data_IF_731750216108
#
_entry.id   IF_731750216108
#
_cell.length_a   1.000
_cell.length_b   1.000
_cell.length_c   1.000
_cell.angle_alpha   90.00
_cell.angle_beta   90.00
_cell.angle_gamma   90.00
#
_symmetry.space_group_name_H-M   'P 1'
#
loop_
_entity.id
_entity.type
_entity.pdbx_description
1 polymer ?
#
# COMPACT_ATOMS: atom_id res chain seq x y z
N UNK A 1 -20.44 23.66 -43.75
CA UNK A 1 -19.28 23.90 -42.96
C UNK A 1 -18.80 23.09 -41.12
N UNK A 2 -20.11 23.09 -40.94
CA UNK A 2 -20.16 22.13 -40.00
C UNK A 2 -19.52 20.80 -39.26
N UNK A 3 -20.29 19.72 -40.46
CA UNK A 3 -20.34 18.91 -40.48
C UNK A 3 -18.84 17.99 -40.60
N UNK A 4 -17.86 19.03 -41.48
CA UNK A 4 -16.54 18.39 -41.39
C UNK A 4 -15.64 18.70 -40.00
N UNK A 5 -16.03 19.34 -39.58
CA UNK A 5 -15.40 19.90 -38.27
C UNK A 5 -15.89 18.75 -37.05
N UNK A 6 -17.15 18.33 -37.34
CA UNK A 6 -17.51 17.33 -36.12
C UNK A 6 -17.08 15.87 -36.63
N UNK A 7 -16.99 15.68 -37.90
CA UNK A 7 -15.62 14.41 -38.66
C UNK A 7 -14.33 14.74 -38.00
N UNK A 8 -13.70 15.43 -38.43
CA UNK A 8 -12.38 15.89 -37.44
C UNK A 8 -12.54 15.58 -35.76
N UNK A 9 -13.21 15.50 -35.01
CA UNK A 9 -13.33 15.74 -34.05
C UNK A 9 -13.97 14.28 -33.22
N UNK A 10 -14.51 13.70 -33.86
CA UNK A 10 -14.73 11.96 -34.12
C UNK A 10 -13.40 11.52 -34.18
N UNK A 11 -12.75 11.70 -35.29
CA UNK A 11 -11.47 10.91 -35.75
C UNK A 11 -10.41 11.24 -34.38
N UNK A 12 -10.46 12.72 -34.60
CA UNK A 12 -9.57 13.02 -33.44
C UNK A 12 -9.78 12.25 -31.73
N UNK A 13 -10.83 12.17 -31.59
CA UNK A 13 -11.14 11.55 -30.48
C UNK A 13 -10.80 9.94 -30.76
N UNK A 14 -11.12 9.14 -31.76
CA UNK A 14 -11.02 7.74 -31.52
C UNK A 14 -9.45 7.42 -32.00
N UNK A 15 -8.69 8.29 -32.86
CA UNK A 15 -7.06 8.27 -32.48
C UNK A 15 -6.92 8.62 -31.45
N UNK A 16 -7.06 9.57 -30.25
CA UNK A 16 -6.86 9.30 -28.71
C UNK A 16 -7.35 8.28 -27.94
N UNK A 17 -8.38 7.70 -28.08
CA UNK A 17 -9.10 6.54 -27.66
C UNK A 17 -8.14 4.85 -28.01
N UNK A 18 -7.35 4.66 -28.93
CA UNK A 18 -6.10 4.38 -30.14
C UNK A 18 -4.74 4.10 -29.63
N UNK A 19 -5.00 5.14 -29.17
CA UNK A 19 -3.50 5.71 -28.65
C UNK A 19 -3.33 5.26 -26.87
N UNK A 20 -4.22 5.19 -26.36
CA UNK A 20 -4.22 5.13 -25.04
C UNK A 20 -4.92 3.40 -24.64
N UNK A 21 -4.95 2.63 -25.59
CA UNK A 21 -4.76 1.44 -25.36
C UNK A 21 -4.25 0.65 -25.54
N UNK A 22 -2.84 0.97 -26.39
CA UNK A 22 -1.90 0.21 -27.17
C UNK A 22 -1.31 0.07 -25.95
N UNK A 23 -0.34 0.85 -24.93
CA UNK A 23 0.25 -0.10 -23.97
C UNK A 23 -0.56 -0.48 -22.80
N UNK A 24 -1.93 -0.66 -22.69
CA UNK A 24 -2.44 -1.73 -21.82
C UNK A 24 -2.72 -2.95 -22.62
N UNK A 25 -2.61 -3.16 -23.66
CA UNK A 25 -2.73 -4.18 -24.24
C UNK A 25 -0.95 -5.05 -24.43
N UNK A 26 -0.13 -3.61 -24.47
CA UNK A 26 0.82 -4.80 -23.95
C UNK A 26 1.45 -5.05 -22.79
N UNK A 27 1.08 -4.33 -21.84
CA UNK A 27 1.10 -4.88 -20.50
C UNK A 27 0.67 -6.28 -20.40
N UNK A 28 -0.77 -6.14 -21.01
CA UNK A 28 -1.22 -7.53 -20.41
C UNK A 28 -0.49 -8.67 -21.40
N UNK A 29 -0.11 -7.98 -22.56
CA UNK A 29 0.47 -9.23 -23.30
C UNK A 29 2.18 -9.59 -22.31
N UNK A 30 2.77 -8.91 -21.67
CA UNK A 30 3.56 -9.00 -20.81
C UNK A 30 3.29 -9.74 -19.72
N UNK A 31 2.37 -9.50 -19.30
CA UNK A 31 2.05 -10.23 -17.84
C UNK A 31 1.54 -11.65 -18.16
N UNK A 32 0.62 -11.97 -19.00
CA UNK A 32 0.25 -13.42 -19.63
C UNK A 32 2.11 -14.44 -20.28
N UNK A 33 2.54 -13.40 -21.02
CA UNK A 33 3.98 -14.54 -20.97
C UNK A 33 4.66 -14.68 -19.85
N UNK A 34 4.83 -13.59 -18.80
CA UNK A 34 5.45 -13.88 -17.67
C UNK A 34 4.66 -15.09 -16.50
N UNK A 35 3.53 -15.17 -16.95
CA UNK A 35 3.29 -16.14 -16.11
C UNK A 35 2.94 -17.47 -17.18
N UNK A 36 3.52 -17.49 -18.39
CA UNK A 36 4.10 -18.82 -19.20
C UNK A 36 4.93 -19.09 -18.69
N UNK A 37 5.95 -18.05 -18.74
CA UNK A 37 7.70 -18.61 -18.45
C UNK A 37 7.90 -18.74 -16.92
N UNK A 38 6.87 -18.50 -15.92
CA UNK A 38 6.88 -18.90 -14.56
C UNK A 38 6.36 -20.13 -14.49
N UNK A 39 5.29 -20.86 -15.00
CA UNK A 39 5.18 -22.47 -15.38
C UNK A 39 6.32 -22.78 -16.24
N UNK A 40 6.64 -23.00 -17.01
CA UNK A 40 7.58 -23.47 -18.00
C UNK A 40 9.23 -23.61 -16.90
N UNK A 41 9.03 -22.31 -15.57
CA UNK A 41 9.64 -22.84 -15.01
C UNK A 41 11.32 -21.97 -14.92
N UNK A 42 11.09 -21.08 -15.72
CA UNK A 42 11.92 -19.77 -16.39
C UNK A 42 11.69 -18.62 -15.03
N UNK A 43 11.72 -18.73 -14.60
CA UNK A 43 11.73 -17.90 -13.21
C UNK A 43 12.12 -16.37 -13.43
N UNK A 44 13.44 -16.33 -14.13
CA UNK A 44 14.14 -15.43 -14.10
C UNK A 44 13.48 -14.73 -15.23
N UNK A 45 13.20 -14.86 -16.81
CA UNK A 45 12.34 -14.91 -17.36
C UNK A 45 11.27 -14.31 -17.54
N UNK A 46 10.14 -14.54 -16.03
CA UNK A 46 9.05 -14.03 -15.83
C UNK A 46 9.59 -13.04 -14.55
N UNK A 47 10.35 -13.07 -13.97
CA UNK A 47 10.45 -11.49 -13.00
C UNK A 47 11.36 -10.80 -14.24
N UNK A 48 11.82 -10.64 -15.30
CA UNK A 48 11.96 -9.79 -15.89
C UNK A 48 10.73 -9.44 -16.67
N UNK A 49 10.17 -9.85 -17.64
CA UNK A 49 8.47 -9.59 -17.69
C UNK A 49 7.53 -8.61 -16.65
N UNK A 50 7.72 -9.33 -15.43
CA UNK A 50 6.69 -8.33 -14.68
C UNK A 50 7.57 -7.15 -13.80
N UNK A 51 8.86 -7.33 -13.83
CA UNK A 51 9.77 -5.57 -13.83
C UNK A 51 9.54 -5.01 -14.73
N UNK A 52 9.78 -5.11 -16.07
CA UNK A 52 9.14 -4.66 -17.30
C UNK A 52 7.97 -3.72 -17.62
N UNK A 53 7.44 -3.91 -16.62
CA UNK A 53 5.34 -3.89 -16.20
C UNK A 53 5.85 -2.83 -15.51
N UNK A 54 6.20 -2.63 -14.19
CA UNK A 54 6.53 -2.03 -13.03
C UNK A 54 7.53 -0.96 -13.72
N UNK A 55 8.04 -0.66 -14.46
CA UNK A 55 9.04 0.45 -15.22
C UNK A 55 8.00 1.25 -16.19
N UNK A 56 6.87 0.45 -16.35
CA UNK A 56 5.75 1.49 -16.97
C UNK A 56 5.16 2.56 -15.78
N UNK A 57 5.27 1.86 -14.50
CA UNK A 57 4.13 3.30 -13.89
C UNK A 57 3.21 2.12 -13.32
N UNK A 58 2.84 1.00 -13.46
CA UNK A 58 1.79 0.25 -14.05
C UNK A 58 2.42 -0.74 -12.44
N UNK A 59 1.15 -0.83 -11.56
CA UNK A 59 1.50 -1.34 -10.01
C UNK A 59 -0.02 -2.19 -9.79
N UNK A 60 -0.11 -3.38 -9.56
CA UNK A 60 -0.92 -4.28 -9.14
C UNK A 60 -0.72 -5.05 -7.61
N UNK A 61 -1.79 -5.84 -6.99
CA UNK A 61 -1.56 -6.45 -6.19
C UNK A 61 -1.08 -8.05 -6.73
N UNK A 62 -1.91 -8.50 -7.75
CA UNK A 62 -1.37 -9.85 -8.91
C UNK A 62 -0.02 -9.72 -8.95
N UNK A 63 0.20 -8.63 -9.58
CA UNK A 63 2.06 -8.42 -10.39
C UNK A 63 3.11 -8.73 -9.23
N UNK A 64 2.70 -7.87 -7.93
CA UNK A 64 3.67 -8.39 -6.85
C UNK A 64 3.52 -9.83 -6.31
N UNK A 65 2.33 -10.22 -6.50
CA UNK A 65 2.14 -11.29 -5.72
C UNK A 65 3.32 -12.37 -6.73
N UNK A 66 2.71 -12.23 -7.99
CA UNK A 66 3.01 -12.95 -8.95
C UNK A 66 4.97 -12.88 -9.24
N UNK A 67 5.64 -11.84 -8.95
CA UNK A 67 6.91 -11.10 -8.39
C UNK A 67 7.33 -12.00 -7.49
N UNK A 68 7.03 -11.44 -6.23
CA UNK A 68 7.22 -12.46 -4.94
C UNK A 68 7.20 -14.01 -5.43
N UNK A 69 6.26 -14.68 -6.17
CA UNK A 69 6.56 -16.05 -6.40
C UNK A 69 7.83 -16.10 -7.10
N UNK A 70 7.83 -15.26 -8.19
CA UNK A 70 9.48 -15.77 -9.11
C UNK A 70 10.59 -15.84 -8.05
N UNK A 71 10.76 -14.43 -7.67
CA UNK A 71 11.77 -14.37 -6.59
C UNK A 71 11.95 -14.97 -5.48
N UNK A 72 10.60 -16.02 -4.92
CA UNK A 72 10.76 -16.94 -3.89
C UNK A 72 11.38 -18.52 -4.26
N UNK A 73 11.18 -18.55 -5.94
CA UNK A 73 11.32 -19.80 -6.53
C UNK A 73 12.94 -19.71 -7.36
N UNK A 74 13.31 -18.59 -7.17
CA UNK A 74 14.62 -18.04 -7.15
C UNK A 74 15.90 -17.96 -6.07
N UNK A 75 14.77 -18.31 -5.00
CA UNK A 75 15.99 -18.31 -4.03
C UNK A 75 16.15 -17.25 -3.11
N UNK A 76 15.85 -15.97 -3.69
CA UNK A 76 15.99 -14.77 -3.70
C UNK A 76 15.09 -13.99 -2.61
N UNK A 77 15.79 -14.16 -1.20
CA UNK A 77 14.53 -13.82 -0.16
C UNK A 77 14.06 -12.56 -0.25
N UNK A 78 15.14 -11.79 -0.18
CA UNK A 78 14.83 -10.42 0.42
C UNK A 78 13.92 -9.83 -1.01
N UNK A 79 14.04 -9.69 -2.61
CA UNK A 79 13.26 -9.41 -3.26
C UNK A 79 11.75 -10.05 -3.37
N UNK A 80 11.53 -11.68 -2.74
CA UNK A 80 10.15 -11.95 -2.31
C UNK A 80 9.55 -12.03 -1.71
N UNK A 81 10.42 -11.24 -0.14
CA UNK A 81 9.45 -10.96 1.13
C UNK A 81 9.24 -9.10 0.37
N UNK A 82 9.75 -8.19 -0.11
CA UNK A 82 9.25 -7.12 -0.69
C UNK A 82 8.50 -6.77 -1.58
N UNK A 83 8.02 -7.97 -2.71
CA UNK A 83 7.20 -8.25 -3.35
C UNK A 83 5.69 -8.43 -2.77
N UNK A 84 5.96 -9.60 -2.10
CA UNK A 84 4.61 -9.93 -1.26
C UNK A 84 4.24 -9.29 0.10
N UNK A 85 5.21 -8.61 0.40
CA UNK A 85 4.80 -7.18 1.19
C UNK A 85 3.59 -6.03 0.49
N UNK A 86 4.54 -5.81 -0.55
CA UNK A 86 3.42 -4.45 -1.84
C UNK A 86 2.30 -5.42 -2.11
N UNK A 87 2.20 -6.61 -2.60
CA UNK A 87 1.07 -7.22 -2.91
C UNK A 87 0.25 -7.27 -1.85
N UNK A 88 0.55 -7.46 -0.48
CA UNK A 88 -0.29 -7.30 0.77
C UNK A 88 -0.98 -6.36 1.17
N UNK A 89 -0.43 -5.25 0.78
CA UNK A 89 -1.19 -4.16 1.00
C UNK A 89 -2.39 -3.26 -0.13
N UNK A 90 -1.91 -4.08 -1.16
CA UNK A 90 -2.99 -3.88 -2.18
C UNK A 90 -3.95 -5.08 -2.43
N UNK A 91 -3.52 -6.31 -1.60
CA UNK A 91 -4.63 -7.79 -1.37
C UNK A 91 -4.41 -8.09 -0.27
N UNK A 92 -4.96 -7.38 1.10
CA UNK A 92 -4.99 -7.64 2.40
C UNK A 92 -5.93 -8.99 2.60
N UNK A 93 -6.74 -9.38 2.17
CA UNK A 93 -7.13 -10.80 3.05
C UNK A 93 -7.12 -11.62 1.73
N UNK A 94 -6.29 -11.79 0.98
CA UNK A 94 -5.73 -13.16 0.34
C UNK A 94 -4.59 -13.63 1.15
N UNK A 95 -5.37 -15.26 0.93
CA UNK A 95 -5.29 -16.22 2.31
C UNK A 95 -3.88 -16.94 1.44
N UNK A 96 -3.91 -16.86 0.21
CA UNK A 96 -2.67 -17.88 -0.37
C UNK A 96 -1.28 -16.96 -0.41
N UNK A 97 -1.61 -15.29 -0.53
CA UNK A 97 -0.39 -14.54 -0.68
C UNK A 97 0.26 -14.33 1.15
N UNK A 98 -0.77 -14.88 2.00
CA UNK A 98 -0.14 -14.37 3.66
C UNK A 98 0.16 -16.05 3.24
N UNK A 99 0.09 -17.09 3.35
CA UNK A 99 0.52 -17.85 3.22
C UNK A 99 2.12 -18.12 2.87
N UNK A 100 1.67 -17.70 1.51
CA UNK A 100 3.73 -17.73 0.91
C UNK A 100 4.27 -16.45 1.33
N UNK A 101 4.18 -15.49 2.08
CA UNK A 101 4.73 -14.34 2.58
C UNK A 101 5.37 -15.29 3.98
N UNK A 102 4.41 -15.92 4.65
CA UNK A 102 4.60 -16.51 5.91
C UNK A 102 5.86 -17.52 5.87
N UNK A 103 5.65 -18.50 4.85
CA UNK A 103 6.59 -19.38 4.55
C UNK A 103 7.91 -18.58 3.90
N UNK A 104 8.00 -17.75 3.13
CA UNK A 104 9.26 -16.98 2.77
C UNK A 104 9.72 -15.91 3.91
N UNK A 105 8.87 -15.58 4.85
CA UNK A 105 9.73 -15.24 6.30
C UNK A 105 10.36 -16.02 6.58
N UNK A 106 9.81 -17.93 7.09
CA UNK A 106 10.30 -18.75 7.57
C UNK A 106 12.05 -18.96 7.35
N UNK A 107 11.91 -18.87 6.24
CA UNK A 107 13.18 -19.09 5.45
C UNK A 107 14.22 -18.27 5.41
N UNK A 108 14.10 -16.85 5.66
CA UNK A 108 14.88 -16.15 6.15
C UNK A 108 15.70 -16.35 7.14
N UNK A 109 16.97 -15.52 7.80
CA UNK A 109 18.14 -16.24 8.39
C UNK A 109 17.66 -15.72 10.26
N UNK A 110 17.15 -14.41 10.05
CA UNK A 110 16.43 -13.78 11.21
C UNK A 110 15.33 -13.99 11.56
N UNK A 111 15.10 -14.94 12.84
CA UNK A 111 14.22 -15.21 13.98
C UNK A 111 14.03 -14.11 14.71
N UNK A 112 12.75 -13.41 14.47
CA UNK A 112 12.97 -11.96 14.94
C UNK A 112 11.13 -12.16 15.72
N UNK A 113 11.14 -12.39 17.05
CA UNK A 113 9.86 -12.97 17.84
C UNK A 113 9.24 -11.37 18.01
N UNK A 114 8.02 -11.02 17.08
CA UNK A 114 7.64 -9.66 17.63
C UNK A 114 6.89 -9.49 18.51
N UNK A 115 7.31 -8.44 19.53
CA UNK A 115 7.08 -7.68 20.43
C UNK A 115 5.07 -7.74 20.52
N UNK A 116 4.32 -7.90 22.21
CA UNK A 116 3.30 -7.96 22.13
C UNK A 116 2.65 -6.87 21.72
N UNK A 117 2.28 -6.48 20.58
CA UNK A 117 1.21 -4.72 20.42
C UNK A 117 0.49 -4.59 20.96
N UNK A 118 0.13 -3.15 21.09
CA UNK A 118 -0.85 -2.47 22.03
C UNK A 118 -2.26 -3.11 21.68
N UNK A 119 -3.30 -3.96 22.40
CA UNK A 119 -4.17 -4.45 21.42
C UNK A 119 -5.01 -3.32 21.00
N UNK A 120 -5.00 -2.35 22.14
CA UNK A 120 -5.78 -0.79 21.61
C UNK A 120 -5.40 -0.51 19.85
N UNK A 121 -4.81 -0.09 19.59
CA UNK A 121 -3.25 0.05 18.41
C UNK A 121 -3.99 -0.85 17.22
N UNK A 122 -4.58 -1.70 17.19
CA UNK A 122 -4.88 -2.88 16.73
C UNK A 122 -6.23 -2.87 16.42
N UNK A 123 -7.29 -2.58 17.48
CA UNK A 123 -7.99 -2.20 17.30
C UNK A 123 -8.79 -0.82 16.47
N UNK A 124 -7.84 0.19 16.84
CA UNK A 124 -7.70 1.50 15.95
C UNK A 124 -7.36 1.47 14.58
N UNK A 125 -6.22 0.49 14.26
CA UNK A 125 -5.92 0.11 12.59
C UNK A 125 -7.37 -0.28 12.23
N UNK A 126 -7.94 -1.63 12.84
CA UNK A 126 -8.70 -2.34 12.17
C UNK A 126 -10.34 -1.32 11.85
N UNK A 127 -10.62 -0.28 12.58
CA UNK A 127 -11.45 0.73 12.23
C UNK A 127 -10.96 1.02 11.00
N UNK A 128 -9.98 1.94 11.23
CA UNK A 128 -10.00 2.59 9.73
C UNK A 128 -9.35 1.93 8.61
N UNK A 129 -9.02 0.76 8.82
CA UNK A 129 -9.06 0.24 7.63
C UNK A 129 -10.32 -0.88 7.04
N UNK A 130 -10.91 -0.69 7.99
CA UNK A 130 -12.81 -1.46 7.85
C UNK A 130 -13.25 -1.12 6.68
N UNK A 131 -12.99 0.13 6.06
CA UNK A 131 -13.70 0.93 4.98
C UNK A 131 -12.50 1.14 3.71
N UNK A 132 -12.56 0.76 2.67
CA UNK A 132 -11.84 1.05 1.65
C UNK A 132 -11.86 2.66 1.17
N UNK A 133 -10.53 2.60 0.54
CA UNK A 133 -10.93 4.64 0.37
C UNK A 133 -12.45 5.29 -0.48
N UNK A 134 -12.37 4.75 -1.08
CA UNK A 134 -13.96 5.06 -2.27
C UNK A 134 -14.96 5.03 -1.50
N UNK A 135 -15.19 4.14 -0.54
CA UNK A 135 -16.51 3.76 0.25
C UNK A 135 -16.89 4.81 1.37
N UNK A 136 -15.19 5.12 2.23
CA UNK A 136 -15.33 5.74 3.03
C UNK A 136 -15.60 7.78 2.82
N UNK A 137 -14.98 8.07 1.53
CA UNK A 137 -15.21 9.23 0.69
C UNK A 137 -16.63 9.33 0.61
N UNK A 138 -17.38 8.14 -0.01
CA UNK A 138 -18.45 8.06 -0.30
C UNK A 138 -20.05 8.04 0.80
N UNK A 139 -19.42 7.34 1.80
CA UNK A 139 -19.84 7.48 3.11
C UNK A 139 -19.50 9.03 3.87
N UNK A 140 -18.88 9.63 3.74
CA UNK A 140 -18.23 11.01 4.52
C UNK A 140 -19.51 11.95 3.75
N UNK A 141 -19.04 11.77 2.14
CA UNK A 141 -19.83 13.26 1.48
C UNK A 141 -21.73 12.94 1.44
N UNK A 142 -21.96 11.25 1.80
CA UNK A 142 -23.55 11.49 2.16
C UNK A 142 -23.86 12.00 3.04
N UNK A 143 -22.92 12.04 4.80
CA UNK A 143 -23.73 12.20 5.56
C UNK A 143 -23.72 13.30 5.72
N UNK A 144 -22.53 14.16 5.51
CA UNK A 144 -22.17 15.65 5.52
C UNK A 144 -23.09 16.48 4.55
N UNK A 145 -23.92 15.70 3.00
CA UNK A 145 -24.96 16.37 2.84
C UNK A 145 -26.13 16.43 2.92
N UNK A 146 -26.16 15.12 3.67
CA UNK A 146 -27.28 14.83 4.81
C UNK A 146 -27.96 16.13 5.86
N UNK A 147 -26.47 16.03 6.55
CA UNK A 147 -26.38 17.02 7.54
C UNK A 147 -26.31 18.48 7.38
N UNK A 148 -26.46 18.62 6.06
CA UNK A 148 -26.49 19.83 5.53
C UNK A 148 -28.07 20.42 5.30
N UNK A 149 -28.57 19.21 5.03
CA UNK A 149 -29.84 19.35 4.24
C UNK A 149 -30.75 19.31 5.50
N UNK A 150 -30.64 18.51 5.87
CA UNK A 150 -31.38 18.71 8.02
C UNK A 150 -30.87 19.50 8.22
N UNK A 151 -29.74 20.46 8.47
CA UNK A 151 -29.66 21.75 9.04
C UNK A 151 -30.32 22.85 8.11
N UNK A 152 -30.58 23.27 6.71
CA UNK A 152 -31.53 24.20 6.01
C UNK A 152 -32.75 24.24 6.52
N UNK A 153 -33.27 22.52 7.10
CA UNK A 153 -34.90 21.78 6.59
C UNK A 153 -34.79 22.65 8.25
N UNK A 154 -34.03 22.77 9.18
CA UNK A 154 -34.04 23.06 10.53
C UNK A 154 -33.93 24.69 10.46
N UNK A 155 -33.45 25.28 9.89
CA UNK A 155 -33.61 26.74 9.58
C UNK A 155 -34.49 27.99 9.21
N UNK A 156 -35.09 26.62 7.81
CA UNK A 156 -35.91 27.44 7.16
C UNK A 156 -37.10 26.78 7.35
N UNK A 157 -37.65 25.47 8.18
CA UNK A 157 -39.27 25.37 8.62
C UNK A 157 -39.73 25.80 9.04
N UNK A 158 -40.92 25.55 9.45
CA UNK A 158 -41.87 26.38 10.25
C UNK A 158 -42.89 25.04 11.00
N UNK A 159 -42.91 24.09 10.64
CA UNK A 159 -43.39 22.41 11.18
C UNK A 159 -42.52 22.57 12.49
N UNK A 160 -43.13 22.79 13.55
CA UNK A 160 -42.64 22.17 14.99
C UNK A 160 -42.13 20.52 15.41
N UNK A 161 -42.70 19.82 14.31
CA UNK A 161 -42.64 18.20 14.53
C UNK A 161 -41.36 18.07 13.33
N UNK A 162 -41.79 19.03 12.53
CA UNK A 162 -40.08 18.91 11.41
C UNK A 162 -38.91 19.71 11.54
N UNK A 163 -39.22 20.41 12.36
CA UNK A 163 -37.46 21.57 13.05
C UNK A 163 -37.11 20.29 14.04
N UNK A 164 -38.03 19.58 14.87
CA UNK A 164 -37.32 18.63 16.20
C UNK A 164 -36.41 17.16 15.29
N UNK A 165 -37.19 16.69 14.45
CA UNK A 165 -36.47 15.67 13.37
C UNK A 165 -35.32 16.36 12.79
N UNK A 166 -35.55 17.41 11.52
CA UNK A 166 -34.46 17.81 11.17
C UNK A 166 -33.30 17.90 12.41
N UNK A 167 -33.10 18.43 13.40
CA UNK A 167 -32.23 18.95 14.35
C UNK A 167 -31.60 17.59 14.62
N UNK A 168 -32.75 16.58 14.63
CA UNK A 168 -31.72 15.00 15.28
C UNK A 168 -30.67 14.36 14.21
N UNK A 169 -31.84 14.60 12.94
CA UNK A 169 -31.19 13.95 11.18
C UNK A 169 -29.81 14.87 11.68
N UNK A 170 -29.69 16.09 11.28
CA UNK A 170 -28.39 16.81 11.59
C UNK A 170 -27.24 16.35 12.57
N UNK A 171 -27.65 16.60 13.82
CA UNK A 171 -26.88 15.94 14.99
C UNK A 171 -26.32 14.80 14.44
N UNK A 172 -26.84 13.64 14.26
CA UNK A 172 -26.57 12.61 14.05
C UNK A 172 -25.81 12.21 12.39
N UNK A 173 -26.39 12.51 11.41
CA UNK A 173 -25.42 12.77 10.28
C UNK A 173 -23.80 13.55 10.72
N UNK A 174 -24.40 15.00 11.05
CA UNK A 174 -23.11 15.28 11.68
C UNK A 174 -22.22 14.43 12.47
N UNK A 175 -22.39 14.15 13.13
CA UNK A 175 -21.50 13.20 14.16
C UNK A 175 -20.73 11.88 13.59
N UNK A 176 -21.69 11.54 12.91
CA UNK A 176 -21.08 10.51 11.50
C UNK A 176 -19.90 11.16 10.63
N UNK A 177 -20.56 12.26 10.32
CA UNK A 177 -19.45 12.61 9.02
C UNK A 177 -18.25 13.17 9.71
N UNK A 178 -18.03 13.67 11.29
CA UNK A 178 -17.35 14.01 12.13
C UNK A 178 -16.27 12.29 12.43
N UNK A 179 -16.78 11.64 12.81
CA UNK A 179 -16.45 10.26 12.52
C UNK A 179 -15.71 9.10 11.52
N UNK A 180 -16.20 9.21 10.54
CA UNK A 180 -15.69 8.99 8.89
C UNK A 180 -14.92 10.04 8.86
N UNK A 181 -15.32 11.29 8.71
CA UNK A 181 -13.98 12.03 8.32
C UNK A 181 -12.66 12.30 8.92
N UNK A 182 -12.70 12.20 10.54
CA UNK A 182 -11.77 11.98 10.98
C UNK A 182 -10.98 10.51 10.63
N UNK A 183 -11.89 9.30 10.16
CA UNK A 183 -10.97 8.04 9.91
C UNK A 183 -10.53 7.99 8.74
N UNK A 184 -11.16 8.83 7.68
CA UNK A 184 -10.22 9.24 6.45
C UNK A 184 -8.89 10.02 6.38
N UNK A 185 -9.31 11.40 7.71
CA UNK A 185 -8.28 12.01 7.78
C UNK A 185 -6.91 11.16 8.28
N UNK A 186 -7.31 10.48 9.02
CA UNK A 186 -6.12 9.67 9.78
C UNK A 186 -5.64 8.72 8.60
N UNK A 187 -6.33 8.21 8.14
CA UNK A 187 -5.81 7.36 6.67
C UNK A 187 -4.60 7.97 5.67
N UNK A 188 -5.24 9.12 5.49
CA UNK A 188 -4.63 9.73 4.54
C UNK A 188 -3.16 10.47 5.37
N UNK A 189 -3.55 10.82 6.04
CA UNK A 189 -1.63 11.46 7.16
C UNK A 189 -0.74 9.50 7.56
N UNK A 190 -1.47 8.73 7.06
CA UNK A 190 -0.94 7.50 7.16
C UNK A 190 -0.60 7.39 8.94
N UNK A 191 -1.65 7.83 9.60
CA UNK A 191 -1.66 7.77 10.94
C UNK A 191 -1.75 6.28 11.31
N UNK A 192 -0.52 5.63 11.83
CA UNK A 192 -0.70 4.23 12.63
C UNK A 192 0.10 3.27 11.07
N UNK A 193 0.60 3.92 10.20
CA UNK A 193 1.31 3.10 8.96
C UNK A 193 2.80 3.68 9.22
N UNK A 194 4.03 3.05 9.64
CA UNK A 194 5.45 3.13 9.50
C UNK A 194 5.71 3.23 8.67
N UNK A 195 6.75 3.79 8.13
CA UNK A 195 7.18 3.64 7.20
C UNK A 195 7.91 2.18 6.91
N UNK A 196 7.54 0.95 6.53
CA UNK A 196 8.59 -0.18 6.48
C UNK A 196 9.56 -0.72 5.33
N UNK A 197 10.32 -1.16 5.40
CA UNK A 197 11.55 -1.87 4.18
C UNK A 197 11.70 -2.74 4.39
N UNK A 198 12.05 -3.58 3.33
CA UNK A 198 12.81 -5.03 3.85
C UNK A 198 14.33 -4.98 3.14
N UNK A 199 15.09 -5.57 4.16
CA UNK A 199 16.70 -5.29 3.95
C UNK A 199 16.75 -6.21 2.93
N UNK A 200 17.92 -5.89 1.89
CA UNK A 200 17.80 -6.50 0.79
C UNK A 200 19.51 -6.66 0.16
N UNK A 201 20.24 -6.39 1.29
CA UNK A 201 21.75 -7.09 1.42
C UNK A 201 21.99 -7.98 2.52
N UNK A 202 22.51 -9.22 2.20
CA UNK A 202 22.66 -10.73 2.19
C UNK A 202 23.04 -10.52 3.70
N UNK A 203 23.56 -9.65 4.23
CA UNK A 203 23.82 -9.49 5.45
C UNK A 203 24.08 -7.32 5.58
N UNK A 204 23.25 -6.81 6.60
CA UNK A 204 23.44 -5.25 7.06
C UNK A 204 23.75 -5.59 8.50
N UNK A 205 24.69 -4.48 8.49
CA UNK A 205 25.24 -4.63 9.59
C UNK A 205 24.82 -2.80 10.25
N UNK A 206 23.96 -3.41 11.69
CA UNK A 206 23.64 -2.12 12.04
C UNK A 206 24.51 -1.75 13.37
N UNK A 207 24.60 -0.30 13.51
CA UNK A 207 24.96 0.47 14.39
C UNK A 207 24.90 1.23 15.38
N UNK A 208 24.74 1.58 16.51
CA UNK A 208 24.17 2.62 17.10
C UNK A 208 24.64 3.92 17.16
N UNK A 209 24.59 4.50 15.85
CA UNK A 209 25.13 5.64 15.12
C UNK A 209 25.49 5.54 13.85
N UNK A 210 25.08 6.67 12.86
CA UNK A 210 25.23 6.64 11.63
C UNK A 210 26.93 7.08 11.00
N UNK A 211 27.55 6.09 11.60
CA UNK A 211 29.04 6.13 11.20
C UNK A 211 29.28 4.09 10.78
N UNK A 212 30.51 4.30 9.63
CA UNK A 212 30.70 3.02 9.94
C UNK A 212 32.09 2.60 10.87
N UNK A 213 31.80 3.15 11.96
CA UNK A 213 33.08 2.86 13.11
C UNK A 213 32.77 1.42 13.16
N UNK A 214 33.63 0.27 13.60
CA UNK A 214 33.43 -1.15 13.71
C UNK A 214 32.99 -0.89 15.55
N UNK A 215 33.40 0.27 16.09
CA UNK A 215 33.40 0.57 17.82
C UNK A 215 31.53 0.37 17.74
N UNK A 216 30.66 1.10 17.06
CA UNK A 216 29.50 1.10 16.56
C UNK A 216 28.47 0.01 16.41
N UNK A 217 28.95 -0.88 15.63
CA UNK A 217 28.57 -2.37 15.14
C UNK A 217 27.42 -2.85 16.92
N UNK A 218 25.94 -3.17 16.32
CA UNK A 218 25.46 -3.81 17.35
C UNK A 218 25.22 -5.16 17.18
N UNK A 219 24.51 -5.01 15.98
CA UNK A 219 24.35 -6.55 15.13
C UNK A 219 23.83 -6.17 14.05
N UNK A 220 23.70 -7.81 13.33
CA UNK A 220 23.48 -7.63 11.65
C UNK A 220 22.32 -8.11 11.64
N UNK A 221 21.67 -7.75 10.56
CA UNK A 221 20.10 -8.15 10.11
C UNK A 221 20.73 -8.80 8.12
N UNK A 222 19.58 -10.10 8.16
CA UNK A 222 20.16 -10.37 6.95
C UNK A 222 18.48 -9.81 5.58
N UNK A 223 19.07 -10.69 4.35
CA UNK A 223 17.87 -10.30 3.69
C UNK A 223 16.39 -10.56 4.47
N UNK A 224 15.53 -10.23 3.10
CA UNK A 224 14.05 -10.52 3.73
C UNK A 224 13.37 -9.58 4.87
N UNK A 225 14.36 -9.36 5.77
CA UNK A 225 14.32 -8.58 7.39
C UNK A 225 13.12 -7.75 6.95
N UNK A 226 11.79 -7.54 7.30
CA UNK A 226 11.35 -6.65 7.72
C UNK A 226 11.62 -5.67 8.65
N UNK A 227 11.64 -4.09 8.73
CA UNK A 227 11.64 -3.37 9.16
C UNK A 227 11.49 -2.10 9.86
N UNK A 228 11.00 -1.20 10.63
CA UNK A 228 10.10 -0.06 10.66
C UNK A 228 11.20 1.33 10.28
N UNK A 229 11.09 2.23 9.77
CA UNK A 229 11.63 3.32 9.23
C UNK A 229 11.84 4.13 9.83
N UNK A 230 12.44 4.77 10.71
CA UNK A 230 12.01 6.28 11.96
C UNK A 230 12.81 7.29 11.46
N UNK A 231 13.49 7.23 11.24
CA UNK A 231 14.81 8.20 10.69
C UNK A 231 15.25 7.80 9.54
N UNK A 232 15.76 9.39 8.97
CA UNK A 232 17.01 9.25 8.12
C UNK A 232 17.83 10.64 7.89
N UNK A 233 19.03 9.93 7.99
CA UNK A 233 19.97 11.31 7.80
C UNK A 233 21.36 10.72 6.98
N UNK A 234 21.14 11.54 5.90
CA UNK A 234 22.07 11.39 4.57
C UNK A 234 22.10 9.78 4.00
N UNK A 235 23.61 9.26 4.15
CA UNK A 235 23.46 7.23 3.73
C UNK A 235 22.83 6.83 4.54
N UNK A 236 22.27 7.05 5.97
CA UNK A 236 21.91 6.01 6.81
C UNK A 236 20.51 6.57 7.31
N UNK A 237 20.05 4.81 7.64
CA UNK A 237 18.19 4.97 8.00
C UNK A 237 18.11 4.37 9.19
N UNK A 238 17.62 4.68 10.42
CA UNK A 238 17.37 4.61 11.91
C UNK A 238 16.24 3.32 11.42
N UNK A 239 16.71 2.06 11.90
CA UNK A 239 15.73 1.42 11.92
C UNK A 239 15.33 0.75 12.73
N UNK A 240 13.65 0.36 12.85
CA UNK A 240 13.41 -0.45 13.85
C UNK A 240 12.74 -2.35 13.93
N UNK A 241 13.54 -2.95 14.88
CA UNK A 241 12.85 -4.08 14.29
C UNK A 241 11.46 -4.50 14.70
N UNK A 242 10.58 -5.86 14.78
CA UNK A 242 9.82 -6.38 15.40
C UNK A 242 9.95 -6.28 17.02
N UNK A 243 11.07 -7.21 17.18
CA UNK A 243 11.37 -7.00 18.46
C UNK A 243 11.64 -6.36 19.40
N UNK A 244 11.43 -4.99 19.05
CA UNK A 244 12.16 -3.49 19.60
C UNK A 244 13.81 -2.95 19.51
N UNK A 245 14.30 -3.83 18.76
CA UNK A 245 15.71 -3.55 18.46
C UNK A 245 15.63 -2.20 17.61
N UNK A 246 17.03 -1.61 17.70
CA UNK A 246 17.15 -0.24 17.42
C UNK A 246 18.11 -0.18 16.59
N UNK A 247 18.52 0.61 15.22
CA UNK A 247 20.26 1.08 15.17
C UNK A 247 20.15 1.66 13.66
N UNK A 248 20.95 1.58 13.25
CA UNK A 248 21.36 2.79 11.94
C UNK A 248 21.92 1.62 10.72
N UNK A 249 21.00 1.52 9.58
CA UNK A 249 22.10 0.82 8.13
C UNK A 249 22.09 1.95 7.21
N UNK A 250 22.94 1.34 6.27
CA UNK A 250 23.12 2.12 4.95
C UNK A 250 21.94 2.03 4.27
N UNK A 251 21.73 3.27 3.46
CA UNK A 251 20.10 3.13 3.48
C UNK A 251 19.85 2.41 1.77
N UNK A 252 21.47 2.09 1.00
CA UNK A 252 21.29 1.55 -0.14
C UNK A 252 21.19 -0.27 0.15
N UNK A 253 21.32 -0.61 1.60
CA UNK A 253 20.93 -1.85 1.83
C UNK A 253 19.74 -2.38 2.08
N UNK A 254 18.31 -1.09 2.00
CA UNK A 254 17.25 -1.55 2.23
C UNK A 254 16.28 -0.71 1.22
N UNK A 255 14.78 -1.54 0.97
CA UNK A 255 14.08 -0.93 -0.30
C UNK A 255 12.98 -0.75 0.95
N UNK A 256 12.31 0.33 0.38
CA UNK A 256 10.82 0.81 0.74
C UNK A 256 10.02 -0.04 0.25
N UNK A 257 8.72 -0.65 1.11
CA UNK A 257 7.69 -1.56 0.81
C UNK A 257 6.76 -0.45 0.20
#
# INVERSE_FOLDING_TARGET
>A
MTRRIELSRAVGAALLLVACSAPLAAQEAFFEEGNRLYQEGDFAGAVALYERILETGVESGELHYNLGNAWFRLGEMGPAVLHYERARRMMPRDDDLRANLELARSLTVDEITPLPGFWLLRVARWWIDLLSRPVLLAVVTLTWLTAMGALIVAVAGRAESLLAWSRRVAAVAGGLTLVFGLSLMARELGVGRPDEAVIMAAAAAVHSAPSDDRELLIFTVHEGTRVRVERRSDAWVEIVLEDGRVGWVRSGQLVLI
#
